data_IF_908375399410
#
_entry.id   IF_908375399410
#
_cell.length_a   1.000
_cell.length_b   1.000
_cell.length_c   1.000
_cell.angle_alpha   90.00
_cell.angle_beta   90.00
_cell.angle_gamma   90.00
#
_symmetry.space_group_name_H-M   'P 1'
#
loop_
_entity.id
_entity.type
_entity.pdbx_description
1 polymer ?
#
# COMPACT_ATOMS: atom_id res chain seq x y z
N UNK A 1 -18.43 80.16 -13.60
CA UNK A 1 -18.34 78.94 -13.80
C UNK A 1 -17.02 78.03 -13.56
N UNK A 2 -16.43 77.00 -13.31
CA UNK A 2 -15.81 76.37 -12.63
C UNK A 2 -15.93 75.01 -13.17
N UNK A 3 -15.60 74.52 -14.16
CA UNK A 3 -16.16 72.88 -14.73
C UNK A 3 -14.96 72.47 -13.84
N UNK A 4 -15.12 71.41 -12.73
CA UNK A 4 -14.14 70.61 -12.14
C UNK A 4 -14.52 69.07 -12.79
N UNK A 5 -12.99 68.54 -13.32
CA UNK A 5 -13.22 67.07 -14.01
C UNK A 5 -12.88 66.60 -13.13
N UNK A 6 -13.27 65.21 -12.90
CA UNK A 6 -13.13 63.96 -11.73
C UNK A 6 -12.67 63.40 -12.79
N UNK A 7 -10.89 62.96 -12.35
CA UNK A 7 -10.25 61.90 -13.03
C UNK A 7 -11.09 60.27 -12.66
N UNK A 8 -11.11 59.35 -12.80
CA UNK A 8 -11.45 58.59 -12.10
C UNK A 8 -9.78 57.24 -12.64
N UNK A 9 -9.22 57.09 -11.47
CA UNK A 9 -8.10 56.08 -11.72
C UNK A 9 -8.92 54.91 -11.84
N UNK A 10 -8.89 53.83 -12.61
CA UNK A 10 -8.80 52.51 -12.85
C UNK A 10 -7.87 52.37 -12.61
N UNK A 11 -7.32 51.53 -11.22
CA UNK A 11 -6.34 50.27 -10.45
C UNK A 11 -6.89 48.99 -11.11
N UNK A 12 -5.68 48.75 -12.23
CA UNK A 12 -6.57 47.36 -12.76
C UNK A 12 -5.58 46.27 -11.59
N UNK A 13 -6.01 45.39 -10.84
CA UNK A 13 -5.02 44.16 -9.69
C UNK A 13 -4.85 43.32 -10.95
N UNK A 14 -3.99 43.01 -10.97
CA UNK A 14 -2.84 42.09 -11.80
C UNK A 14 -3.27 41.00 -10.42
N UNK A 15 -3.82 39.87 -10.78
CA UNK A 15 -4.02 38.74 -9.82
C UNK A 15 -3.32 37.84 -10.34
N UNK A 16 -1.81 37.52 -10.34
CA UNK A 16 -0.86 36.81 -10.64
C UNK A 16 -1.18 35.13 -10.13
N UNK A 17 -2.05 34.80 -10.85
CA UNK A 17 -2.31 33.26 -10.65
C UNK A 17 -0.53 32.36 -10.44
N UNK A 18 -0.05 32.10 -9.75
CA UNK A 18 1.20 31.68 -9.69
C UNK A 18 0.70 29.99 -9.79
N UNK A 19 0.64 29.37 -11.02
CA UNK A 19 0.21 27.89 -11.54
C UNK A 19 1.76 27.40 -10.88
N UNK A 20 1.42 26.61 -9.28
CA UNK A 20 2.88 25.84 -9.25
C UNK A 20 2.62 24.69 -9.54
N UNK A 21 3.35 24.33 -10.85
CA UNK A 21 3.51 23.16 -11.44
C UNK A 21 4.34 22.17 -10.33
N UNK A 22 3.51 21.30 -10.02
CA UNK A 22 4.02 20.40 -9.39
C UNK A 22 4.57 19.22 -10.57
N UNK A 23 6.10 18.96 -10.65
CA UNK A 23 6.53 17.94 -11.46
C UNK A 23 5.73 16.63 -10.91
N UNK A 24 5.02 15.74 -12.47
CA UNK A 24 4.52 14.93 -12.08
C UNK A 24 5.33 13.59 -11.68
N UNK A 25 4.76 12.84 -10.61
CA UNK A 25 5.76 11.73 -10.34
C UNK A 25 5.64 10.64 -11.44
N UNK A 26 7.01 10.09 -11.71
CA UNK A 26 6.88 8.75 -12.47
C UNK A 26 7.95 8.00 -12.12
N UNK A 27 7.44 6.71 -12.59
CA UNK A 27 8.32 5.46 -12.13
C UNK A 27 8.96 5.18 -13.38
N UNK A 28 10.21 4.85 -13.11
CA UNK A 28 10.99 4.03 -14.37
C UNK A 28 11.42 3.03 -13.72
N UNK A 29 11.36 1.68 -14.87
CA UNK A 29 11.92 0.33 -14.26
C UNK A 29 13.48 0.51 -14.24
N UNK A 30 14.11 0.09 -13.06
CA UNK A 30 15.53 -0.24 -12.68
C UNK A 30 15.87 -2.32 -13.35
N UNK A 31 15.30 -2.85 -12.89
CA UNK A 31 15.27 -4.03 -12.71
C UNK A 31 13.80 -4.86 -12.54
N UNK A 32 13.52 -6.21 -13.11
CA UNK A 32 12.97 -7.03 -13.21
C UNK A 32 13.30 -8.47 -13.19
N UNK A 33 12.76 -9.10 -11.99
CA UNK A 33 12.97 -10.96 -11.44
C UNK A 33 11.47 -11.65 -11.82
N UNK A 34 12.19 -12.72 -12.59
CA UNK A 34 11.30 -13.06 -12.77
C UNK A 34 11.09 -14.70 -11.22
N UNK A 35 10.06 -14.54 -10.84
CA UNK A 35 9.69 -14.63 -9.09
C UNK A 35 8.76 -15.45 -8.81
N UNK A 36 8.32 -17.27 -9.06
CA UNK A 36 7.14 -17.79 -8.99
C UNK A 36 6.62 -17.10 -7.79
N UNK A 37 7.04 -16.94 -6.62
CA UNK A 37 6.11 -16.73 -5.73
C UNK A 37 5.75 -15.03 -5.34
N UNK A 38 5.62 -14.42 -6.88
CA UNK A 38 5.23 -13.03 -7.08
C UNK A 38 3.94 -13.21 -6.92
N UNK A 39 3.04 -13.25 -6.00
CA UNK A 39 1.71 -13.28 -6.35
C UNK A 39 0.81 -12.07 -5.16
N UNK A 40 0.86 -11.77 -4.12
CA UNK A 40 0.38 -11.03 -3.34
C UNK A 40 1.14 -9.61 -2.96
N UNK A 41 2.30 -10.20 -2.31
CA UNK A 41 3.32 -8.62 -1.75
C UNK A 41 4.39 -9.11 -1.97
N UNK A 42 5.23 -7.98 -1.70
CA UNK A 42 6.60 -7.78 -1.87
C UNK A 42 7.08 -7.17 -0.18
N UNK A 43 8.18 -7.45 -0.11
CA UNK A 43 8.66 -6.74 1.39
C UNK A 43 10.26 -6.55 0.87
N UNK A 44 10.83 -5.52 1.26
CA UNK A 44 11.84 -5.55 1.22
C UNK A 44 13.29 -4.65 2.07
N UNK A 45 14.34 -5.13 2.51
CA UNK A 45 15.09 -4.94 3.47
C UNK A 45 16.36 -4.09 2.28
N UNK A 46 17.22 -4.29 3.10
CA UNK A 46 18.80 -3.43 2.25
C UNK A 46 19.50 -4.40 1.97
N UNK A 47 18.99 -5.37 1.69
CA UNK A 47 20.07 -6.74 1.41
C UNK A 47 19.22 -7.69 -0.03
N UNK A 48 17.90 -7.76 0.62
CA UNK A 48 17.16 -8.79 0.19
C UNK A 48 15.52 -8.17 -0.21
N UNK A 49 14.89 -9.01 -1.08
CA UNK A 49 13.64 -9.08 -0.98
C UNK A 49 12.86 -9.58 -0.60
N UNK A 50 11.27 -10.04 -0.38
CA UNK A 50 10.47 -11.20 0.22
C UNK A 50 9.50 -11.15 -0.79
N UNK A 51 8.95 -12.09 -1.72
CA UNK A 51 8.14 -12.41 -2.53
C UNK A 51 7.11 -13.18 -1.20
N UNK A 52 5.70 -12.76 -1.39
CA UNK A 52 4.82 -13.25 -0.52
C UNK A 52 3.72 -13.52 -1.57
N UNK A 53 3.19 -14.90 -1.69
CA UNK A 53 2.53 -15.88 -2.11
C UNK A 53 1.08 -16.07 -0.70
N UNK A 54 0.02 -16.76 -1.12
CA UNK A 54 -0.91 -16.82 -0.71
C UNK A 54 -0.38 -17.60 0.90
N UNK A 55 0.43 -18.60 0.61
CA UNK A 55 0.82 -19.23 1.86
C UNK A 55 2.52 -19.60 1.41
N UNK A 56 3.21 -18.71 0.85
CA UNK A 56 4.51 -19.23 1.20
C UNK A 56 5.25 -17.94 0.87
N UNK A 57 6.53 -17.42 2.01
CA UNK A 57 7.52 -16.33 1.59
C UNK A 57 8.65 -16.70 0.81
N UNK A 58 9.17 -16.46 0.24
CA UNK A 58 10.85 -16.28 -0.31
C UNK A 58 11.35 -15.21 -0.68
N UNK A 59 12.08 -15.33 0.27
CA UNK A 59 13.65 -14.99 0.36
C UNK A 59 15.12 -14.49 -0.36
N UNK A 60 14.51 -13.67 -1.62
CA UNK A 60 15.83 -13.74 -2.44
C UNK A 60 16.62 -11.72 -2.18
N UNK A 61 17.97 -12.53 -3.22
CA UNK A 61 18.84 -11.50 -3.12
C UNK A 61 18.69 -10.74 -3.84
N UNK A 62 18.72 -9.02 -3.63
CA UNK A 62 18.18 -8.01 -4.18
C UNK A 62 19.27 -7.61 -5.55
N UNK A 63 20.58 -7.95 -5.37
CA UNK A 63 21.70 -7.75 -6.07
C UNK A 63 21.68 -9.18 -7.65
N UNK A 64 21.20 -10.15 -7.06
CA UNK A 64 21.99 -11.22 -7.77
C UNK A 64 20.27 -11.87 -8.40
N UNK A 65 19.12 -11.33 -7.80
CA UNK A 65 17.75 -11.93 -7.80
C UNK A 65 17.83 -13.80 -7.21
N UNK A 66 18.90 -14.03 -6.73
CA UNK A 66 18.96 -15.35 -6.35
C UNK A 66 17.94 -16.04 -5.10
N UNK A 67 17.40 -17.37 -5.01
CA UNK A 67 16.73 -17.37 -4.06
C UNK A 67 17.57 -17.93 -2.99
N UNK A 68 17.38 -17.37 -1.67
CA UNK A 68 17.98 -17.60 -0.12
C UNK A 68 17.55 -18.30 0.59
N UNK A 69 15.92 -18.52 0.61
CA UNK A 69 15.62 -19.48 1.34
C UNK A 69 13.52 -19.30 0.98
N UNK A 70 13.33 -20.08 1.60
CA UNK A 70 11.53 -20.01 1.43
C UNK A 70 10.75 -20.63 2.65
N UNK A 71 9.97 -20.45 2.44
CA UNK A 71 9.27 -20.76 3.48
C UNK A 71 7.56 -21.67 2.72
N UNK A 72 7.02 -22.11 3.47
CA UNK A 72 5.39 -22.65 2.61
C UNK A 72 4.85 -23.56 3.17
N UNK A 73 3.96 -23.00 3.48
CA UNK A 73 2.77 -23.71 4.65
C UNK A 73 2.39 -24.81 4.14
N UNK A 74 1.99 -26.24 4.62
CA UNK A 74 0.88 -27.19 4.22
C UNK A 74 -0.29 -26.95 3.92
N UNK A 75 -0.97 -27.43 3.78
CA UNK A 75 -2.48 -27.41 3.46
C UNK A 75 -2.98 -27.09 4.37
N UNK A 76 -2.57 -27.77 5.53
CA UNK A 76 -4.00 -28.02 6.90
C UNK A 76 -3.28 -26.55 8.00
N UNK A 77 -2.17 -25.40 7.16
CA UNK A 77 -1.54 -24.78 7.87
C UNK A 77 -2.39 -23.55 8.32
N UNK A 78 -2.80 -23.05 9.62
CA UNK A 78 -3.84 -22.06 9.82
C UNK A 78 -3.16 -20.52 8.69
N UNK A 79 -2.44 -20.66 8.26
CA UNK A 79 -2.21 -19.12 7.49
C UNK A 79 -2.97 -19.83 5.86
N UNK A 80 -3.56 -19.36 5.76
CA UNK A 80 -4.77 -19.43 4.51
C UNK A 80 -4.21 -18.27 3.34
N UNK A 81 -4.32 -17.36 3.74
CA UNK A 81 -4.21 -15.95 2.97
C UNK A 81 -3.16 -14.88 3.47
N UNK A 82 -1.92 -14.91 2.88
CA UNK A 82 -1.03 -14.04 3.20
C UNK A 82 -1.03 -12.72 1.84
N UNK A 83 -0.77 -11.50 2.45
CA UNK A 83 -0.78 -10.33 1.64
C UNK A 83 0.29 -9.49 1.71
N UNK A 84 0.86 -8.47 1.08
CA UNK A 84 1.85 -7.41 1.57
C UNK A 84 2.68 -7.44 2.78
N UNK A 85 3.44 -7.22 3.07
CA UNK A 85 4.24 -7.17 4.63
C UNK A 85 4.89 -6.18 4.28
N UNK A 86 6.14 -5.62 5.55
CA UNK A 86 6.66 -4.73 5.75
C UNK A 86 8.08 -5.43 7.09
N UNK A 87 9.47 -4.92 6.54
CA UNK A 87 10.93 -5.48 7.15
C UNK A 87 10.92 -4.46 8.26
N UNK A 88 10.64 -4.73 9.87
CA UNK A 88 11.12 -3.93 10.93
C UNK A 88 11.83 -4.55 11.48
N UNK A 89 12.81 -4.69 12.29
CA UNK A 89 13.93 -4.54 13.05
C UNK A 89 14.35 -6.48 13.19
N UNK A 90 14.69 -6.37 12.04
CA UNK A 90 15.19 -8.54 11.71
C UNK A 90 13.60 -9.13 11.61
N UNK A 91 12.42 -8.42 11.21
CA UNK A 91 11.61 -9.39 11.50
C UNK A 91 10.35 -8.94 10.22
N UNK A 92 9.96 -9.99 9.45
CA UNK A 92 9.00 -9.67 8.28
C UNK A 92 7.25 -9.75 8.77
N UNK A 93 6.69 -8.73 8.94
CA UNK A 93 5.41 -8.51 9.34
C UNK A 93 4.49 -8.84 8.34
N UNK A 94 3.64 -9.68 7.77
CA UNK A 94 2.78 -9.73 6.64
C UNK A 94 1.45 -9.79 7.23
N UNK A 95 0.45 -9.15 6.13
CA UNK A 95 -1.09 -8.59 6.60
C UNK A 95 -1.07 -10.59 6.30
N UNK A 96 -2.29 -10.94 7.15
CA UNK A 96 -3.40 -11.86 6.62
C UNK A 96 -5.01 -12.01 7.21
N UNK A 97 -5.47 -12.95 6.57
CA UNK A 97 -6.83 -13.16 6.51
C UNK A 97 -7.28 -14.10 6.20
N UNK A 98 -8.50 -15.01 6.30
CA UNK A 98 -9.09 -15.66 5.96
C UNK A 98 -9.41 -16.19 4.58
N UNK A 99 -9.64 -14.88 3.95
CA UNK A 99 -9.88 -14.49 2.50
C UNK A 99 -10.18 -16.11 1.78
N UNK A 100 -11.05 -16.54 1.08
CA UNK A 100 -12.28 -15.46 0.65
C UNK A 100 -13.74 -15.90 1.59
N UNK A 101 -13.08 -16.82 3.31
CA UNK A 101 -14.25 -16.99 4.03
C UNK A 101 -14.63 -16.02 4.82
N UNK A 102 -16.11 -16.67 5.13
CA UNK A 102 -16.60 -15.62 6.26
C UNK A 102 -17.05 -16.20 6.94
N UNK A 103 -17.19 -15.38 8.45
CA UNK A 103 -16.76 -14.07 8.91
C UNK A 103 -15.19 -13.84 8.12
N UNK A 104 -14.53 -12.47 7.74
CA UNK A 104 -13.69 -12.59 7.56
C UNK A 104 -12.62 -12.24 8.55
N UNK A 105 -11.78 -13.15 8.96
CA UNK A 105 -10.60 -12.81 9.80
C UNK A 105 -9.19 -12.44 9.39
N UNK A 106 -8.65 -11.06 10.50
CA UNK A 106 -7.17 -10.98 10.15
C UNK A 106 -6.56 -11.13 11.30
N UNK A 107 -5.03 -11.43 10.49
CA UNK A 107 -4.06 -11.03 11.49
C UNK A 107 -2.94 -10.50 11.11
N UNK A 108 -1.95 -10.12 11.63
CA UNK A 108 -0.41 -9.79 11.19
C UNK A 108 0.53 -11.06 11.58
N UNK A 109 0.64 -11.52 10.73
CA UNK A 109 1.49 -13.10 11.22
C UNK A 109 3.55 -12.49 10.61
N UNK A 110 4.36 -13.05 11.53
CA UNK A 110 5.61 -12.45 12.04
C UNK A 110 6.22 -13.63 11.91
N UNK A 111 7.42 -13.24 11.30
CA UNK A 111 8.92 -14.22 10.60
C UNK A 111 10.37 -13.60 11.23
N UNK A 112 10.65 -14.36 11.49
CA UNK A 112 12.50 -14.22 11.47
C UNK A 112 13.10 -13.94 10.18
N UNK A 113 13.83 -13.05 10.04
CA UNK A 113 13.98 -13.06 8.59
C UNK A 113 15.46 -13.96 8.26
N UNK A 114 16.28 -13.98 9.49
CA UNK A 114 17.34 -14.30 8.92
C UNK A 114 17.01 -16.66 8.75
N UNK A 115 15.54 -16.85 9.63
CA UNK A 115 15.62 -18.34 9.73
C UNK A 115 14.35 -18.33 8.55
N UNK A 116 13.71 -17.55 8.12
CA UNK A 116 12.16 -17.76 8.07
C UNK A 116 11.11 -18.45 9.02
N UNK A 117 11.61 -18.64 10.23
CA UNK A 117 10.74 -18.99 10.93
C UNK A 117 9.30 -18.37 11.28
N UNK A 118 7.94 -18.74 11.35
CA UNK A 118 7.26 -18.11 11.82
C UNK A 118 7.37 -17.92 13.44
N UNK A 119 7.50 -16.87 13.93
CA UNK A 119 7.57 -16.55 15.19
C UNK A 119 6.65 -15.82 16.04
N UNK A 120 5.41 -15.19 15.09
CA UNK A 120 4.32 -14.75 16.47
C UNK A 120 3.50 -14.29 15.29
N UNK A 121 1.64 -13.98 15.92
CA UNK A 121 0.88 -13.61 15.38
C UNK A 121 -0.53 -12.20 16.38
N UNK A 122 -0.75 -12.03 15.72
CA UNK A 122 -1.41 -10.79 16.11
C UNK A 122 -2.95 -10.69 15.39
N UNK A 123 -3.88 -11.19 16.31
CA UNK A 123 -5.21 -11.34 15.51
C UNK A 123 -6.13 -10.31 15.73
N UNK A 124 -6.46 -9.46 14.86
CA UNK A 124 -7.33 -8.72 15.29
C UNK A 124 -9.11 -9.58 14.95
N UNK A 125 -8.93 -10.74 14.86
CA UNK A 125 -10.72 -11.00 15.27
C UNK A 125 -11.24 -11.06 14.07
N UNK A 126 -12.48 -10.59 13.86
CA UNK A 126 -13.65 -10.57 12.83
C UNK A 126 -14.12 -8.63 12.34
N UNK A 127 -13.40 -8.18 13.14
CA UNK A 127 -13.54 -6.85 13.93
C UNK A 127 -13.41 -5.74 12.26
N UNK A 128 -12.62 -5.69 11.83
CA UNK A 128 -12.17 -4.67 10.80
C UNK A 128 -11.90 -5.52 9.12
N UNK A 129 -12.39 -6.92 8.82
CA UNK A 129 -12.07 -7.17 7.47
C UNK A 129 -10.85 -8.52 7.18
N UNK A 130 -10.76 -7.86 5.51
CA UNK A 130 -9.67 -8.78 5.20
C UNK A 130 -8.31 -7.78 5.42
N UNK A 131 -7.17 -8.11 6.17
CA UNK A 131 -6.01 -7.29 6.20
C UNK A 131 -5.09 -7.88 5.22
N UNK A 132 -4.82 -6.45 4.16
CA UNK A 132 -4.70 -6.68 2.53
C UNK A 132 -3.46 -5.86 2.85
N UNK A 133 -2.34 -5.18 3.81
CA UNK A 133 -1.07 -4.93 3.69
C UNK A 133 -0.87 -4.63 5.55
N UNK A 134 0.62 -4.84 5.73
CA UNK A 134 0.55 -3.48 6.70
C UNK A 134 2.03 -2.81 6.74
N UNK A 135 2.60 -1.89 7.38
CA UNK A 135 3.97 -0.81 6.91
C UNK A 135 4.02 -0.14 8.54
N UNK A 136 5.38 0.26 9.03
CA UNK A 136 5.10 0.50 9.89
C UNK A 136 6.00 2.47 9.57
N UNK A 137 5.59 3.01 10.04
CA UNK A 137 6.02 4.87 10.16
C UNK A 137 5.42 5.65 10.77
N UNK A 138 6.97 6.58 10.92
CA UNK A 138 6.57 7.54 11.92
C UNK A 138 6.28 7.01 13.34
N UNK A 139 6.66 5.94 13.66
CA UNK A 139 6.89 4.76 15.20
C UNK A 139 5.11 4.40 15.29
N UNK A 140 4.70 4.69 13.93
CA UNK A 140 3.15 3.84 14.48
C UNK A 140 3.45 2.61 13.46
N UNK A 141 1.91 1.61 13.73
CA UNK A 141 2.04 0.76 12.96
C UNK A 141 0.93 1.06 12.06
N UNK A 142 0.93 0.45 10.83
CA UNK A 142 -0.50 1.11 9.58
C UNK A 142 -0.91 -0.01 8.81
N UNK A 143 -2.28 -0.31 8.68
CA UNK A 143 -2.64 -1.64 8.38
C UNK A 143 -3.73 -1.29 7.44
N UNK A 144 -4.79 -2.05 6.26
CA UNK A 144 -5.70 -1.76 5.76
C UNK A 144 -6.58 -2.99 5.63
N UNK A 145 -7.69 -2.65 5.41
CA UNK A 145 -8.36 -4.02 5.88
C UNK A 145 -9.70 -3.78 4.77
N UNK A 146 -10.04 -4.57 3.92
CA UNK A 146 -10.39 -4.51 2.57
C UNK A 146 -11.96 -5.29 3.15
N UNK A 147 -12.91 -4.60 2.48
CA UNK A 147 -14.23 -5.24 1.97
C UNK A 147 -14.62 -5.13 0.58
N UNK A 148 -15.40 -5.54 -0.15
CA UNK A 148 -15.78 -6.19 -1.54
C UNK A 148 -17.04 -6.25 -1.47
N UNK A 149 -17.36 -5.29 -3.24
CA UNK A 149 -18.65 -5.05 -3.69
C UNK A 149 -18.96 -6.85 -3.70
N UNK A 150 -18.87 -7.35 -4.68
CA UNK A 150 -19.01 -8.92 -4.27
C UNK A 150 -19.40 -9.82 -3.60
N UNK A 151 -19.47 -9.20 -2.58
CA UNK A 151 -19.69 -9.95 -1.47
C UNK A 151 -20.82 -9.18 -0.50
N UNK A 152 -20.95 -7.87 -1.27
CA UNK A 152 -21.92 -6.88 0.05
C UNK A 152 -23.40 -7.43 0.17
N UNK A 153 -23.66 -8.50 -0.56
CA UNK A 153 -25.01 -8.18 -0.12
C UNK A 153 -25.14 -9.94 0.78
N UNK A 154 -23.85 -10.45 1.04
CA UNK A 154 -23.62 -11.61 1.89
C UNK A 154 -23.16 -10.68 3.39
N UNK A 155 -22.54 -10.18 3.36
CA UNK A 155 -21.70 -9.25 4.53
C UNK A 155 -22.37 -7.91 4.82
N UNK A 156 -23.12 -7.21 4.34
CA UNK A 156 -23.97 -6.10 4.64
C UNK A 156 -22.71 -4.39 4.50
N UNK A 157 -21.60 -5.13 3.82
CA UNK A 157 -20.65 -4.27 3.43
C UNK A 157 -19.98 -4.14 2.13
N UNK A 158 -19.65 -2.98 1.85
CA UNK A 158 -18.89 -2.95 0.34
C UNK A 158 -17.58 -2.71 0.34
N UNK A 159 -17.14 -2.39 -0.65
CA UNK A 159 -15.86 -1.28 -0.58
C UNK A 159 -15.27 -0.38 0.11
N UNK A 160 -16.74 0.48 0.34
CA UNK A 160 -16.56 2.23 1.06
C UNK A 160 -16.27 1.85 2.21
N UNK A 161 -16.50 0.33 3.35
CA UNK A 161 -15.53 0.04 3.86
C UNK A 161 -14.08 -0.53 4.77
N UNK A 162 -13.55 -0.18 3.21
CA UNK A 162 -12.28 -0.73 3.35
C UNK A 162 -11.42 0.73 4.31
N UNK A 163 -10.98 0.11 5.04
CA UNK A 163 -10.06 1.12 6.19
C UNK A 163 -8.89 1.20 6.10
N UNK A 164 -7.94 1.97 6.31
CA UNK A 164 -6.31 2.41 6.88
C UNK A 164 -6.71 2.84 8.20
N UNK A 165 -5.92 1.89 9.02
CA UNK A 165 -6.00 1.95 10.19
C UNK A 165 -4.24 1.93 10.82
N UNK A 166 -4.30 3.19 12.03
CA UNK A 166 -3.22 3.48 12.68
C UNK A 166 -3.21 2.94 13.44
N UNK A 167 -1.75 1.98 14.36
CA UNK A 167 -1.91 1.20 15.23
C UNK A 167 -0.55 2.02 16.66
N UNK A 168 -0.89 1.91 17.65
CA UNK A 168 0.51 2.12 18.59
C UNK A 168 1.33 0.16 18.54
N UNK A 169 2.71 0.52 19.27
CA UNK A 169 3.06 -0.73 19.43
C UNK A 169 2.28 -2.04 20.21
N UNK A 170 1.22 -1.94 20.93
CA UNK A 170 0.60 -2.79 21.08
C UNK A 170 -0.73 -3.09 20.34
N UNK A 171 -0.75 -2.90 19.14
CA UNK A 171 -2.16 -2.60 18.00
C UNK A 171 -2.97 -2.09 18.58
N UNK A 172 -3.21 -1.53 19.78
CA UNK A 172 -4.22 -0.58 19.53
C UNK A 172 -4.46 0.33 18.71
N UNK A 173 -5.99 0.27 18.22
CA UNK A 173 -6.22 1.30 17.29
C UNK A 173 -6.22 2.79 17.81
N UNK A 174 -5.50 3.81 16.98
CA UNK A 174 -5.76 5.15 17.48
C UNK A 174 -6.58 6.06 16.51
N UNK A 175 -6.23 5.76 14.78
CA UNK A 175 -7.01 6.52 14.21
C UNK A 175 -7.54 5.71 12.96
N UNK A 176 -7.99 5.72 11.88
CA UNK A 176 -8.89 5.69 10.92
C UNK A 176 -9.46 6.32 9.75
N UNK A 177 -9.12 5.92 8.52
CA UNK A 177 -9.56 6.40 7.44
C UNK A 177 -10.06 5.72 6.57
N UNK A 178 -11.20 6.34 5.66
CA UNK A 178 -11.52 5.40 4.51
C UNK A 178 -10.60 5.96 3.03
N UNK A 179 -10.67 5.75 2.18
CA UNK A 179 -10.66 5.97 0.62
C UNK A 179 -11.71 6.88 0.22
N UNK A 180 -11.35 8.03 -0.68
CA UNK A 180 -11.84 8.89 -1.12
C UNK A 180 -13.28 8.04 -2.39
N UNK A 181 -13.98 8.91 -3.06
CA UNK A 181 -14.84 7.85 -4.16
C UNK A 181 -14.29 7.52 -5.02
N UNK A 182 -13.35 8.66 -5.57
CA UNK A 182 -12.19 8.23 -7.44
C UNK A 182 -11.51 7.19 -7.01
N UNK A 183 -10.91 6.94 -6.03
CA UNK A 183 -9.96 6.03 -5.78
C UNK A 183 -10.87 4.45 -5.57
N UNK A 184 -12.01 4.32 -4.83
CA UNK A 184 -12.79 3.59 -4.43
C UNK A 184 -13.48 2.85 -5.61
N UNK A 185 -13.94 4.12 -6.84
CA UNK A 185 -14.30 3.44 -8.13
C UNK A 185 -13.11 2.96 -8.97
N UNK A 186 -11.81 2.60 -8.91
CA UNK A 186 -10.66 2.56 -9.52
C UNK A 186 -10.59 0.82 -8.86
N UNK A 187 -11.43 0.79 -7.52
CA UNK A 187 -11.08 -0.98 -6.82
C UNK A 187 -12.26 -1.80 -7.55
N UNK A 188 -13.09 -1.43 -8.21
CA UNK A 188 -14.30 -1.98 -9.09
C UNK A 188 -15.03 -3.19 -8.34
N UNK A 189 -15.11 -4.52 -8.44
CA UNK A 189 -15.20 -5.38 -7.32
C UNK A 189 -14.42 -6.07 -7.05
N UNK A 190 -12.97 -5.62 -6.56
CA UNK A 190 -12.22 -5.74 -5.43
C UNK A 190 -12.02 -4.85 -4.41
N UNK A 191 -10.50 -4.37 -4.04
CA UNK A 191 -11.08 -3.51 -2.79
C UNK A 191 -8.96 -3.03 -2.91
N UNK A 192 -8.25 -2.05 -1.66
CA UNK A 192 -7.25 -1.73 -1.66
C UNK A 192 -6.33 -3.34 -1.37
N UNK A 193 -5.28 -3.71 -1.88
CA UNK A 193 -4.85 -4.64 -2.09
C UNK A 193 -3.16 -4.54 -1.65
N UNK A 194 -2.19 -3.22 -1.57
CA UNK A 194 -1.21 -2.89 -1.29
C UNK A 194 -1.13 -1.66 -0.64
N UNK A 195 -0.37 -1.31 0.31
CA UNK A 195 0.24 0.31 0.76
C UNK A 195 1.45 0.33 1.88
N UNK A 196 2.23 1.25 1.31
CA UNK A 196 3.31 1.70 1.65
C UNK A 196 3.95 3.13 1.57
N UNK A 197 4.26 3.70 2.57
CA UNK A 197 4.77 4.69 3.24
C UNK A 197 5.72 5.19 2.41
N UNK A 198 5.99 6.47 1.34
CA UNK A 198 7.11 6.90 0.67
C UNK A 198 8.05 7.72 1.54
N UNK A 199 9.03 8.04 1.35
CA UNK A 199 10.25 8.76 1.76
C UNK A 199 9.82 10.41 2.42
N UNK A 200 8.44 10.25 1.17
CA UNK A 200 8.00 12.11 0.69
C UNK A 200 6.90 12.25 1.81
N UNK A 201 6.76 11.14 2.91
CA UNK A 201 5.63 11.08 3.72
C UNK A 201 3.68 11.20 3.37
N UNK A 202 4.01 10.55 2.24
CA UNK A 202 2.74 10.24 1.49
C UNK A 202 2.97 8.63 1.56
N UNK A 203 1.44 8.25 1.62
CA UNK A 203 1.24 6.76 1.66
C UNK A 203 0.83 6.42 -0.14
N UNK A 204 1.32 5.77 -0.53
CA UNK A 204 1.23 4.93 -1.82
C UNK A 204 0.31 3.45 -1.97
N UNK A 205 -1.12 3.46 -2.49
CA UNK A 205 -1.78 1.96 -2.15
C UNK A 205 -2.14 1.92 -4.09
N UNK A 206 -2.04 0.86 -4.06
CA UNK A 206 -2.43 0.01 -5.00
C UNK A 206 -4.18 -0.40 -5.03
N UNK A 207 -4.76 -0.74 -5.95
CA UNK A 207 -5.80 -1.63 -6.38
C UNK A 207 -5.88 -3.46 -6.56
N UNK A 208 -6.27 -4.31 -7.19
CA UNK A 208 -6.04 -4.98 -6.86
C UNK A 208 -5.63 -5.98 -8.94
N UNK A 209 -5.89 -5.35 -9.58
CA UNK A 209 -5.37 -4.88 -11.15
C UNK A 209 -4.97 -4.30 -11.87
N UNK A 210 -5.06 -2.96 -11.60
CA UNK A 210 -4.28 -1.82 -12.40
C UNK A 210 -3.67 -1.36 -11.86
N UNK A 211 -2.57 -1.38 -13.22
CA UNK A 211 -1.04 -0.89 -12.89
C UNK A 211 -0.78 0.51 -12.75
N UNK A 212 -1.59 1.42 -11.66
CA UNK A 212 -1.03 2.66 -10.94
C UNK A 212 -0.78 2.05 -9.66
N UNK A 213 -0.51 3.66 -9.02
CA UNK A 213 -0.43 3.78 -7.58
C UNK A 213 -1.19 5.32 -7.48
N UNK A 214 -1.97 4.81 -6.32
CA UNK A 214 -2.68 6.33 -5.55
C UNK A 214 -1.86 6.67 -4.67
N UNK A 215 -1.15 7.51 -4.91
CA UNK A 215 -0.64 8.38 -3.65
C UNK A 215 -1.86 9.45 -3.00
N UNK A 216 -1.77 9.00 -1.53
CA UNK A 216 -2.38 9.44 -0.89
C UNK A 216 -1.94 10.49 0.54
N UNK A 217 -2.52 11.30 1.06
CA UNK A 217 -2.30 12.37 1.94
C UNK A 217 -3.20 11.87 3.28
N UNK A 218 -2.74 12.30 4.20
CA UNK A 218 -3.55 12.08 5.61
C UNK A 218 -4.15 13.36 5.28
N UNK A 219 -5.76 13.74 5.93
CA UNK A 219 -6.34 14.53 6.04
C UNK A 219 -5.81 15.75 6.45
N UNK A 220 -5.90 16.93 7.03
CA UNK A 220 -6.00 17.60 7.99
C UNK A 220 -6.90 17.72 9.29
N UNK A 221 -8.23 17.27 8.77
CA UNK A 221 -9.44 16.96 9.05
C UNK A 221 -10.48 16.02 8.82
N UNK A 222 -11.10 15.06 9.47
CA UNK A 222 -11.98 13.93 9.04
C UNK A 222 -11.50 13.03 8.84
N UNK A 223 -11.87 12.05 8.37
CA UNK A 223 -11.12 10.58 8.31
C UNK A 223 -11.62 9.97 6.72
N UNK A 224 -11.72 11.29 5.74
CA UNK A 224 -11.60 10.87 4.20
C UNK A 224 -9.80 10.90 4.31
N UNK A 225 -8.93 9.74 3.15
CA UNK A 225 -7.83 10.22 2.38
C UNK A 225 -8.13 11.51 1.35
N UNK A 226 -7.25 11.91 1.42
CA UNK A 226 -6.96 12.54 -0.02
C UNK A 226 -6.27 12.68 -0.77
N UNK A 227 -6.63 12.29 -2.00
CA UNK A 227 -6.31 11.49 -2.97
C UNK A 227 -4.69 12.67 -3.33
N UNK A 228 -3.45 12.74 -3.68
CA UNK A 228 -2.58 13.92 -4.18
C UNK A 228 -2.38 13.52 -5.85
N UNK A 229 -2.45 12.43 -6.15
CA UNK A 229 -2.00 12.12 -7.50
C UNK A 229 -2.05 10.10 -7.88
N UNK A 230 -2.93 10.24 -8.86
CA UNK A 230 -2.46 8.78 -9.37
C UNK A 230 -1.71 8.36 -10.57
N UNK A 231 -0.56 7.89 -10.38
CA UNK A 231 0.38 7.33 -11.13
C UNK A 231 0.27 6.18 -11.80
N UNK A 232 0.97 6.14 -12.71
CA UNK A 232 1.10 4.89 -13.75
C UNK A 232 2.15 3.91 -13.45
N UNK A 233 2.32 2.38 -12.94
CA UNK A 233 3.35 2.06 -12.50
C UNK A 233 3.36 0.56 -13.08
N UNK A 234 4.53 -0.25 -13.61
CA UNK A 234 4.83 -1.18 -14.19
C UNK A 234 4.24 -2.41 -12.84
N UNK A 235 2.82 -2.51 -12.70
CA UNK A 235 2.28 -3.69 -11.76
C UNK A 235 1.16 -4.06 -12.05
N UNK A 236 0.43 -5.05 -11.51
CA UNK A 236 -1.01 -5.75 -11.82
C UNK A 236 -1.92 -5.25 -10.64
N UNK A 237 -1.49 -4.26 -9.44
CA UNK A 237 -2.16 -3.78 -8.35
C UNK A 237 -1.23 -4.96 -7.46
N UNK A 238 -2.00 -5.67 -6.06
CA UNK A 238 -1.54 -6.16 -5.01
C UNK A 238 -0.69 -5.64 -4.17
N UNK A 239 0.43 -5.84 -3.31
CA UNK A 239 1.02 -5.79 -2.38
C UNK A 239 2.47 -4.84 -2.89
N UNK A 240 3.21 -3.67 -2.60
CA UNK A 240 4.07 -3.14 -2.48
C UNK A 240 5.03 -2.64 -1.68
N UNK A 241 5.88 -2.41 -1.77
CA UNK A 241 7.10 -2.26 -0.67
C UNK A 241 8.05 -0.27 -1.21
N UNK A 242 8.12 -0.02 -0.89
CA UNK A 242 9.35 1.29 -0.53
C UNK A 242 10.25 0.46 -0.24
N UNK A 243 11.47 0.50 -0.86
CA UNK A 243 12.87 0.52 0.04
C UNK A 243 12.93 1.73 0.81
N UNK A 244 13.31 1.49 1.62
CA UNK A 244 14.18 2.39 2.81
C UNK A 244 15.60 2.72 2.73
N UNK A 245 16.27 1.60 2.09
CA UNK A 245 17.71 1.46 1.79
C UNK A 245 18.31 2.50 0.56
N UNK A 246 17.94 2.18 -0.26
CA UNK A 246 17.64 3.19 -1.41
C UNK A 246 16.59 4.20 -1.68
N UNK A 247 16.75 5.70 -1.62
CA UNK A 247 15.90 6.50 -1.77
C UNK A 247 15.35 6.68 -3.24
N UNK A 248 13.85 6.44 -2.99
CA UNK A 248 12.87 6.48 -3.71
C UNK A 248 12.58 5.45 -4.63
N UNK A 249 13.03 4.19 -4.44
CA UNK A 249 12.78 2.85 -4.69
C UNK A 249 11.55 1.85 -4.43
N UNK A 250 10.46 2.01 -5.62
CA UNK A 250 9.45 1.30 -5.21
C UNK A 250 9.68 0.03 -5.87
N UNK A 251 9.01 -1.18 -5.18
CA UNK A 251 8.93 -2.67 -5.31
C UNK A 251 7.37 -3.03 -5.50
N UNK A 252 7.24 -3.80 -6.69
CA UNK A 252 5.97 -4.03 -7.49
C UNK A 252 5.77 -5.25 -7.80
N UNK A 253 4.44 -6.26 -7.79
CA UNK A 253 4.18 -6.78 -8.52
C UNK A 253 3.82 -6.85 -9.81
N UNK A 254 4.03 -7.98 -10.89
CA UNK A 254 3.10 -8.33 -11.49
C UNK A 254 2.67 -10.32 -11.73
N UNK A 255 1.37 -10.43 -10.95
CA UNK A 255 1.13 -10.95 -10.06
C UNK A 255 0.99 -12.35 -11.42
N UNK A 256 0.32 -11.86 -12.50
CA UNK A 256 0.14 -13.23 -13.66
C UNK A 256 2.02 -13.39 -14.34
N UNK A 257 2.50 -12.79 -14.71
CA UNK A 257 3.81 -12.78 -14.92
C UNK A 257 4.74 -13.16 -14.26
N UNK A 258 4.44 -13.26 -12.96
CA UNK A 258 4.96 -14.09 -11.64
C UNK A 258 6.35 -13.05 -11.47
N UNK A 259 6.36 -12.06 -11.74
CA UNK A 259 7.73 -11.10 -11.69
C UNK A 259 7.35 -9.99 -10.67
N UNK A 260 8.55 -9.56 -9.89
CA UNK A 260 9.06 -8.39 -8.98
C UNK A 260 9.93 -7.54 -9.68
N UNK A 261 9.25 -5.83 -9.85
CA UNK A 261 9.40 -4.87 -10.60
C UNK A 261 10.12 -3.94 -9.56
N UNK A 262 11.53 -3.70 -9.63
CA UNK A 262 12.25 -2.75 -9.00
C UNK A 262 11.92 -1.25 -9.92
N UNK A 263 11.56 -0.05 -9.01
CA UNK A 263 11.33 1.17 -10.32
C UNK A 263 11.76 2.26 -9.32
N UNK A 264 12.57 3.12 -10.02
CA UNK A 264 12.71 4.54 -9.37
C UNK A 264 11.74 5.91 -9.71
N UNK A 265 11.55 6.49 -8.50
CA UNK A 265 10.35 7.62 -8.67
C UNK A 265 11.09 8.72 -9.16
N UNK A 266 10.75 9.19 -10.31
CA UNK A 266 11.37 10.85 -10.56
C UNK A 266 10.02 11.60 -10.55
N UNK A 267 10.72 12.65 -9.61
CA UNK A 267 9.90 14.22 -9.66
C UNK A 267 10.11 15.18 -10.48
#
# INVERSE_FOLDING_TARGET
MKKSTNHIIIVSLLVLFSSTFFAQRKFEELKKFDIPEARQGVAVDENYFYAVDTRGIAKYDKSTGELVKKWEGEKECPIKHLDSGVIFDGKLYTAHSNYPEFPMTSSIEIWDTETLEHIGTHSFGIEWGSCTWVDRNDGYWWAAFAHYNKWSDSTGTDVRWTTVIKFDDEWRKLEAWVFPKEVLKNFENMSNSGGSWGVDGLLYCTGHDRGEVYVMRMPKQGSILELVETVPVNCTGQGIAWDRSESATLYTIRKAERQIICSKMKM
#
